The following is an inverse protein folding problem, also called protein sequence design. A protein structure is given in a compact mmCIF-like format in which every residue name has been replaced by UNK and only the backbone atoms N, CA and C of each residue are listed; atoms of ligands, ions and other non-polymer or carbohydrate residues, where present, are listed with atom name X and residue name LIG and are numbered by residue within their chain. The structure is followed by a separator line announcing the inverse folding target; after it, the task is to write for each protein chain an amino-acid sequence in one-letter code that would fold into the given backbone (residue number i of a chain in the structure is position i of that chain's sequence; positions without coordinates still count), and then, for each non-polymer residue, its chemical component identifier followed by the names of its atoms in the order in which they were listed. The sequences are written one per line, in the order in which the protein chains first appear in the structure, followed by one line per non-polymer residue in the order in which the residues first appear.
data_IF_176625180283
#
_entry.id   IF_176625180283
#
_cell.length_a   1.000
_cell.length_b   1.000
_cell.length_c   1.000
_cell.angle_alpha   90.00
_cell.angle_beta   90.00
_cell.angle_gamma   90.00
#
_symmetry.space_group_name_H-M   'P 1'
#
loop_
_entity.id
_entity.type
_entity.pdbx_description
1 polymer ?
#
# COMPACT_ATOMS: atom_id res chain seq x y z
N UNK A 1 -19.41 0.43 16.75
CA UNK A 1 -18.20 1.01 17.09
C UNK A 1 -17.70 0.31 17.77
N UNK A 2 -16.54 -0.37 17.79
CA UNK A 2 -15.51 -1.34 18.32
C UNK A 2 -14.47 -0.05 18.79
N UNK A 3 -14.24 1.08 20.07
CA UNK A 3 -13.67 1.99 20.18
C UNK A 3 -12.52 1.33 20.44
N UNK A 4 -11.68 2.39 20.07
CA UNK A 4 -10.35 2.26 19.96
C UNK A 4 -10.16 2.69 21.48
N UNK A 5 -9.50 1.98 22.28
CA UNK A 5 -9.09 2.27 24.10
C UNK A 5 -8.87 3.34 24.42
N UNK A 6 -9.55 4.09 24.49
CA UNK A 6 -9.91 5.70 24.81
C UNK A 6 -8.21 6.62 25.50
N UNK A 7 -7.19 5.55 25.63
CA UNK A 7 -6.21 5.78 26.56
C UNK A 7 -4.91 5.87 25.49
N UNK A 8 -4.67 5.71 24.48
CA UNK A 8 -3.61 5.64 23.49
C UNK A 8 -3.33 7.09 23.06
N UNK A 9 -2.14 8.02 23.65
CA UNK A 9 -1.33 9.17 23.67
C UNK A 9 -1.63 8.79 21.87
N UNK A 10 -2.63 10.34 21.59
CA UNK A 10 -2.57 10.45 19.87
C UNK A 10 -1.00 11.01 19.19
N UNK A 11 -0.35 11.19 19.56
CA UNK A 11 1.39 11.01 19.42
C UNK A 11 2.06 9.64 18.96
N UNK A 12 1.49 8.45 19.35
CA UNK A 12 2.13 7.42 18.69
C UNK A 12 2.20 7.64 17.04
N UNK A 13 2.73 7.79 16.66
CA UNK A 13 3.42 6.79 15.21
C UNK A 13 3.36 5.71 15.37
N UNK A 14 2.33 4.75 15.17
CA UNK A 14 2.56 2.83 15.01
C UNK A 14 3.35 2.53 14.07
N UNK A 15 4.53 2.59 14.47
CA UNK A 15 5.84 1.86 13.88
C UNK A 15 5.93 0.82 13.65
N UNK A 16 5.87 0.41 12.43
CA UNK A 16 5.98 -0.82 11.93
C UNK A 16 7.41 -1.21 11.80
N UNK A 17 8.16 -1.84 12.20
CA UNK A 17 9.42 -2.81 11.80
C UNK A 17 9.40 -4.07 11.35
N UNK A 18 9.89 -4.06 10.10
CA UNK A 18 10.37 -5.39 9.63
C UNK A 18 11.34 -6.17 10.08
N UNK A 19 10.53 -7.51 10.30
CA UNK A 19 11.10 -9.02 10.84
C UNK A 19 11.87 -9.66 10.10
N UNK A 20 12.79 -9.77 10.17
CA UNK A 20 13.85 -11.06 9.01
C UNK A 20 13.48 -12.67 9.53
N UNK A 21 13.02 -12.54 8.40
CA UNK A 21 12.14 -14.10 8.28
C UNK A 21 13.51 -15.55 9.05
N UNK A 22 14.64 -15.16 9.15
CA UNK A 22 15.68 -15.89 9.55
C UNK A 22 15.99 -15.88 11.41
N UNK A 23 15.12 -14.63 11.77
CA UNK A 23 15.10 -14.48 13.50
C UNK A 23 14.47 -15.32 13.69
N UNK A 24 14.57 -15.24 15.36
CA UNK A 24 13.81 -16.07 15.94
C UNK A 24 12.50 -15.83 16.71
N UNK A 25 12.38 -14.50 16.30
CA UNK A 25 10.89 -13.43 16.18
C UNK A 25 10.39 -13.71 15.39
N UNK A 26 10.46 -14.30 13.95
CA UNK A 26 9.71 -14.84 12.78
C UNK A 26 9.55 -16.12 13.20
N UNK A 27 10.00 -17.01 13.79
CA UNK A 27 9.76 -18.31 14.41
C UNK A 27 8.56 -18.34 15.71
N UNK A 28 8.63 -16.96 16.00
CA UNK A 28 7.41 -17.16 17.46
C UNK A 28 5.88 -17.40 16.92
N UNK A 29 5.54 -18.17 18.03
CA UNK A 29 3.91 -18.45 17.01
C UNK A 29 2.95 -17.47 16.83
N UNK A 30 2.92 -15.98 17.42
CA UNK A 30 2.06 -14.65 16.69
C UNK A 30 2.66 -14.43 15.27
N UNK A 31 4.23 -14.57 15.29
CA UNK A 31 4.38 -14.33 13.97
C UNK A 31 3.95 -15.62 12.81
N UNK A 32 4.40 -16.88 12.97
CA UNK A 32 3.82 -17.73 12.23
C UNK A 32 2.58 -17.87 11.93
N UNK A 33 1.32 -17.41 12.80
CA UNK A 33 0.24 -17.87 12.92
C UNK A 33 -0.63 -16.08 11.95
N UNK A 34 0.39 -15.13 12.24
CA UNK A 34 0.06 -14.07 10.81
C UNK A 34 0.52 -14.09 9.26
N UNK A 35 1.88 -15.41 9.80
CA UNK A 35 2.25 -15.92 7.86
C UNK A 35 1.20 -17.18 7.60
N UNK A 36 0.55 -17.75 8.34
CA UNK A 36 -0.56 -18.95 7.59
C UNK A 36 -2.06 -18.11 7.75
N UNK A 37 -2.15 -16.86 8.36
CA UNK A 37 -3.60 -16.25 8.19
C UNK A 37 -3.26 -15.09 6.64
N UNK A 38 -1.93 -14.74 6.36
CA UNK A 38 -2.06 -14.30 4.87
C UNK A 38 -2.37 -15.34 3.73
N UNK A 39 -1.31 -16.59 3.97
CA UNK A 39 -1.45 -17.75 2.94
C UNK A 39 -2.45 -18.08 2.62
N UNK A 40 -3.41 -18.38 3.93
CA UNK A 40 -4.93 -19.03 3.93
C UNK A 40 -5.46 -17.78 3.18
N UNK A 41 -5.42 -16.65 3.05
CA UNK A 41 -6.57 -15.34 2.61
C UNK A 41 -6.02 -15.57 1.27
N UNK A 42 -4.76 -15.55 0.58
CA UNK A 42 -4.68 -15.67 -0.67
C UNK A 42 -4.94 -17.27 -1.33
N UNK A 43 -5.16 -18.95 -0.36
CA UNK A 43 -5.51 -19.23 -1.38
C UNK A 43 -7.52 -19.25 -1.37
N UNK A 44 -7.64 -18.75 -0.14
CA UNK A 44 -9.14 -18.42 -0.16
C UNK A 44 -9.92 -17.76 -1.22
N UNK A 45 -8.92 -16.94 -1.47
CA UNK A 45 -9.57 -15.89 -2.71
C UNK A 45 -8.43 -16.35 -4.10
N UNK A 46 -8.03 -17.29 -3.76
CA UNK A 46 -7.79 -17.45 -5.33
C UNK A 46 -6.45 -16.51 -6.03
N UNK A 47 -5.46 -16.14 -5.29
CA UNK A 47 -4.95 -15.12 -5.97
C UNK A 47 -4.31 -15.66 -7.25
N UNK A 48 -3.88 -16.77 -7.08
CA UNK A 48 -3.29 -17.94 -8.32
C UNK A 48 -4.10 -19.05 -8.71
N UNK A 49 -4.22 -19.06 -10.23
CA UNK A 49 -4.67 -20.25 -10.38
C UNK A 49 -4.21 -21.60 -10.13
N UNK A 50 -4.15 -22.05 -9.20
CA UNK A 50 -3.60 -23.25 -8.73
C UNK A 50 -4.03 -25.04 -9.87
N UNK A 51 -5.21 -24.75 -10.42
CA UNK A 51 -5.75 -25.78 -11.24
C UNK A 51 -5.15 -25.85 -12.85
N UNK A 52 -4.21 -24.74 -13.05
CA UNK A 52 -3.96 -24.63 -14.14
C UNK A 52 -1.87 -24.49 -13.57
N UNK A 53 -1.80 -25.08 -12.83
CA UNK A 53 -0.05 -25.47 -12.34
C UNK A 53 0.88 -26.13 -13.49
N UNK A 54 1.42 -26.25 -13.88
CA UNK A 54 2.60 -27.09 -14.89
C UNK A 54 3.78 -26.54 -14.05
N UNK A 55 4.94 -27.38 -14.70
CA UNK A 55 6.33 -26.88 -14.94
C UNK A 55 6.63 -25.65 -15.75
N UNK A 56 7.49 -25.00 -15.28
CA UNK A 56 7.97 -23.81 -15.83
C UNK A 56 8.31 -23.29 -16.93
N UNK A 57 9.13 -24.93 -17.23
CA UNK A 57 9.40 -25.54 -18.69
C UNK A 57 8.40 -25.26 -19.69
N UNK A 58 7.18 -26.24 -18.93
CA UNK A 58 6.38 -26.58 -20.38
C UNK A 58 5.50 -25.22 -20.09
N UNK A 59 5.45 -24.42 -19.19
CA UNK A 59 5.08 -22.59 -19.84
C UNK A 59 5.94 -22.15 -20.86
N UNK A 60 7.28 -22.33 -20.55
CA UNK A 60 8.22 -21.44 -21.30
C UNK A 60 8.34 -21.98 -22.63
N UNK A 61 8.27 -23.67 -23.04
CA UNK A 61 7.95 -24.42 -24.39
C UNK A 61 6.31 -24.05 -24.60
N UNK A 62 5.86 -23.82 -24.47
CA UNK A 62 4.55 -23.34 -25.22
C UNK A 62 4.35 -21.83 -25.92
N UNK A 63 3.99 -22.76 -27.06
CA UNK A 63 4.11 -21.78 -28.46
C UNK A 63 2.97 -20.94 -29.03
N UNK A 64 1.78 -21.08 -27.89
CA UNK A 64 0.71 -20.22 -27.71
C UNK A 64 0.59 -18.75 -27.09
N UNK A 65 1.50 -18.88 -26.27
CA UNK A 65 2.15 -17.66 -25.36
C UNK A 65 3.39 -16.75 -26.43
N UNK A 66 3.33 -15.77 -26.59
CA UNK A 66 4.69 -14.82 -27.65
C UNK A 66 5.42 -14.42 -26.07
N UNK A 67 5.04 -14.59 -25.46
CA UNK A 67 5.79 -14.02 -23.51
C UNK A 67 5.35 -14.74 -22.47
N UNK A 68 5.88 -15.31 -21.56
CA UNK A 68 6.08 -15.73 -20.10
C UNK A 68 6.81 -14.99 -19.23
N UNK A 69 6.55 -14.25 -18.39
CA UNK A 69 6.90 -13.50 -17.20
C UNK A 69 6.52 -14.45 -16.05
N UNK A 70 7.51 -14.52 -15.30
CA UNK A 70 7.18 -15.24 -14.24
C UNK A 70 7.94 -14.81 -12.70
N UNK A 71 7.59 -14.49 -11.94
CA UNK A 71 8.27 -14.34 -10.54
C UNK A 71 7.85 -15.22 -9.13
N UNK A 72 8.65 -14.75 -8.63
CA UNK A 72 8.62 -15.88 -7.35
C UNK A 72 7.80 -14.94 -6.33
N UNK A 73 7.13 -15.46 -5.30
CA UNK A 73 6.35 -14.78 -4.54
C UNK A 73 7.01 -15.17 -3.08
N UNK A 74 7.19 -13.99 -1.95
CA UNK A 74 8.12 -14.12 -0.65
C UNK A 74 7.07 -13.20 0.53
N UNK A 75 7.57 -13.55 1.33
CA UNK A 75 6.89 -12.78 2.67
C UNK A 75 7.46 -11.70 3.00
N UNK A 76 7.01 -10.71 3.36
CA UNK A 76 7.34 -9.65 4.17
C UNK A 76 6.85 -9.71 5.45
N UNK A 77 7.57 -9.84 7.14
CA UNK A 77 6.67 -9.98 8.44
C UNK A 77 6.95 -8.69 8.83
N UNK A 78 5.99 -8.05 9.20
CA UNK A 78 6.13 -6.70 9.88
C UNK A 78 5.51 -6.87 11.23
N UNK A 79 6.15 -5.96 12.46
CA UNK A 79 5.59 -6.24 13.98
C UNK A 79 4.92 -4.81 13.60
N UNK A 80 3.75 -4.36 13.98
CA UNK A 80 2.99 -3.28 14.24
C UNK A 80 3.47 -2.90 15.66
N UNK A 81 3.50 -1.43 15.86
CA UNK A 81 3.22 -1.27 17.50
C UNK A 81 4.63 -1.66 18.04
N UNK A 82 5.67 -1.66 17.49
CA UNK A 82 7.24 -2.10 17.65
C UNK A 82 7.57 -1.14 18.77
N UNK A 83 7.78 0.03 19.01
CA UNK A 83 7.78 1.42 19.98
C UNK A 83 6.96 1.14 21.22
N UNK A 84 5.81 0.15 21.08
CA UNK A 84 5.20 -0.20 22.66
C UNK A 84 5.63 -1.53 23.19
N UNK A 85 5.19 -1.82 24.68
CA UNK A 85 5.19 -3.33 25.18
C UNK A 85 4.89 -4.50 24.26
N UNK A 86 5.80 -5.44 24.49
CA UNK A 86 6.02 -6.84 23.30
C UNK A 86 4.24 -7.54 23.47
N UNK A 87 3.47 -7.19 24.62
CA UNK A 87 2.35 -7.45 24.19
C UNK A 87 1.25 -6.68 23.45
N UNK A 88 1.37 -5.33 23.03
CA UNK A 88 0.60 -4.62 22.19
C UNK A 88 1.45 -5.09 20.67
N UNK A 89 2.19 -5.61 20.91
CA UNK A 89 2.97 -6.23 19.49
C UNK A 89 1.91 -6.66 18.51
N UNK A 90 1.75 -6.27 16.77
CA UNK A 90 0.91 -6.93 16.31
C UNK A 90 1.63 -7.14 14.55
N UNK A 91 1.53 -8.73 14.94
CA UNK A 91 2.47 -9.30 13.57
C UNK A 91 1.48 -9.20 12.24
N UNK A 92 2.25 -8.61 11.15
CA UNK A 92 1.33 -8.92 9.98
C UNK A 92 2.35 -9.25 9.24
N UNK A 93 1.55 -10.11 7.98
CA UNK A 93 2.38 -10.54 6.90
C UNK A 93 2.21 -10.16 5.65
N UNK A 94 2.86 -9.83 4.44
CA UNK A 94 2.12 -9.97 3.47
C UNK A 94 3.04 -10.52 2.42
N UNK A 95 2.15 -11.31 1.29
CA UNK A 95 2.19 -12.34 0.47
C UNK A 95 2.91 -11.03 -0.49
N UNK A 96 4.15 -11.14 -1.34
CA UNK A 96 4.85 -10.21 -2.06
C UNK A 96 5.78 -10.40 -3.23
N UNK A 97 4.61 -10.22 -4.66
CA UNK A 97 5.67 -10.70 -6.12
C UNK A 97 6.84 -9.81 -5.93
N UNK A 98 8.02 -10.83 -6.28
CA UNK A 98 9.09 -10.15 -6.87
C UNK A 98 9.41 -9.65 -8.11
N UNK A 99 8.92 -8.25 -8.28
CA UNK A 99 8.96 -7.52 -9.31
C UNK A 99 10.19 -6.95 -9.61
N UNK A 100 11.26 -6.97 -9.30
CA UNK A 100 12.69 -6.62 -9.35
C UNK A 100 13.70 -7.89 -10.16
N UNK A 101 12.56 -9.33 -10.47
CA UNK A 101 13.62 -10.41 -10.87
C UNK A 101 12.50 -11.16 -11.05
N UNK A 102 11.80 -10.55 -12.52
CA UNK A 102 10.74 -11.57 -12.84
C UNK A 102 11.94 -12.55 -14.18
N UNK A 103 11.86 -13.63 -14.59
CA UNK A 103 12.54 -14.33 -15.52
C UNK A 103 11.46 -13.88 -17.26
N UNK A 104 11.53 -13.55 -17.46
CA UNK A 104 11.19 -13.98 -19.14
C UNK A 104 11.37 -14.80 -20.41
N UNK A 105 10.44 -15.38 -20.77
CA UNK A 105 10.71 -15.83 -22.13
C UNK A 105 11.76 -15.85 -23.70
N UNK A 106 11.87 -14.49 -23.65
CA UNK A 106 12.39 -13.75 -24.61
C UNK A 106 13.61 -13.49 -24.24
N UNK A 107 13.82 -13.12 -22.64
CA UNK A 107 14.80 -12.81 -21.89
C UNK A 107 15.15 -11.48 -22.11
N UNK A 108 14.18 -10.47 -22.48
CA UNK A 108 14.15 -9.21 -22.54
C UNK A 108 13.96 -8.49 -20.54
N UNK A 109 14.29 -7.74 -20.61
CA UNK A 109 13.62 -6.92 -18.94
C UNK A 109 12.13 -6.89 -19.27
N UNK A 110 11.63 -7.14 -18.35
CA UNK A 110 10.40 -7.28 -17.92
C UNK A 110 9.73 -5.17 -18.18
N UNK A 111 10.66 -4.60 -17.62
CA UNK A 111 9.91 -3.17 -18.75
C UNK A 111 10.40 -2.76 -19.92
N UNK A 112 10.88 -3.37 -20.42
CA UNK A 112 10.75 -3.86 -21.91
C UNK A 112 9.90 -4.12 -22.75
N UNK A 113 8.92 -5.01 -21.92
CA UNK A 113 7.91 -5.57 -22.32
C UNK A 113 6.70 -4.90 -21.64
N UNK A 114 6.47 -4.67 -20.17
CA UNK A 114 5.47 -3.68 -19.64
C UNK A 114 5.98 -2.08 -19.95
N UNK A 115 4.72 -1.51 -21.10
CA UNK A 115 4.69 -0.16 -21.27
C UNK A 115 4.10 0.83 -20.23
N UNK A 116 4.17 0.31 -19.41
CA UNK A 116 3.35 1.46 -18.31
C UNK A 116 3.39 0.96 -16.89
N UNK A 117 4.26 1.16 -16.07
CA UNK A 117 4.58 0.55 -14.60
C UNK A 117 4.28 2.13 -13.99
N UNK A 118 4.52 2.88 -14.52
CA UNK A 118 4.00 3.86 -13.05
C UNK A 118 2.78 4.60 -12.75
N UNK A 119 2.97 4.46 -11.36
CA UNK A 119 1.62 4.56 -10.53
C UNK A 119 1.88 6.24 -10.59
N UNK A 120 0.56 7.30 -11.00
CA UNK A 120 0.59 8.31 -10.33
C UNK A 120 0.18 8.38 -8.97
N UNK A 121 1.06 9.08 -7.63
CA UNK A 121 -0.08 9.40 -6.70
C UNK A 121 -1.07 10.40 -6.72
N UNK A 122 -1.81 10.53 -5.97
CA UNK A 122 -2.82 11.76 -6.33
C UNK A 122 -1.86 13.22 -5.99
N UNK A 123 -2.78 13.83 -6.80
CA UNK A 123 -2.14 15.10 -6.73
C UNK A 123 -2.18 15.83 -5.63
N UNK A 124 -1.02 16.29 -4.88
CA UNK A 124 -0.76 17.15 -3.38
C UNK A 124 -2.03 18.42 -3.43
N UNK A 125 -1.96 18.90 -4.41
CA UNK A 125 -2.77 19.83 -4.86
C UNK A 125 -4.40 19.65 -5.00
N UNK A 126 -4.70 18.64 -5.57
CA UNK A 126 -6.08 18.27 -5.92
C UNK A 126 -6.37 17.66 -4.34
N UNK A 127 -5.60 17.12 -3.70
CA UNK A 127 -5.65 16.63 -2.24
C UNK A 127 -6.23 18.42 -1.55
N UNK A 128 -4.98 18.78 -0.77
CA UNK A 128 -5.38 20.28 -0.59
C UNK A 128 -6.75 21.02 -1.02
N UNK A 129 -7.12 21.04 -2.33
CA UNK A 129 -8.27 21.98 -2.41
C UNK A 129 -9.31 21.10 -1.82
N UNK A 130 -9.77 19.88 -1.95
CA UNK A 130 -10.30 18.79 -1.07
C UNK A 130 -10.80 19.25 0.25
N UNK A 131 -9.44 19.42 0.91
CA UNK A 131 -9.09 19.90 1.88
C UNK A 131 -10.12 21.33 2.10
N UNK A 132 -9.84 21.78 1.04
CA UNK A 132 -10.82 23.76 1.42
C UNK A 132 -11.95 23.32 1.32
N UNK A 133 -12.83 22.56 0.54
CA UNK A 133 -14.01 21.96 0.11
C UNK A 133 -14.49 21.83 1.69
N UNK A 134 -14.06 20.66 1.91
CA UNK A 134 -13.87 20.25 3.68
C UNK A 134 -14.41 21.42 4.80
N UNK A 135 -13.90 22.55 4.40
CA UNK A 135 -13.97 23.48 5.60
C UNK A 135 -15.66 24.17 5.29
N UNK A 136 -16.03 23.91 3.75
CA UNK A 136 -17.52 24.56 3.48
C UNK A 136 -18.38 24.32 4.73
N UNK A 137 -19.18 25.34 4.98
CA UNK A 137 -20.04 24.71 5.48
C UNK A 137 -21.37 23.69 5.27
N UNK A 138 -21.01 22.60 5.92
CA UNK A 138 -21.55 21.28 5.65
C UNK A 138 -21.12 20.31 5.10
N UNK A 139 -19.82 20.35 4.64
CA UNK A 139 -19.25 19.38 4.42
C UNK A 139 -18.79 19.11 5.30
N UNK A 140 -17.88 17.84 5.50
CA UNK A 140 -16.99 16.60 6.46
C UNK A 140 -16.19 16.15 5.13
N UNK A 141 -14.83 15.98 5.99
CA UNK A 141 -13.84 14.82 5.53
C UNK A 141 -14.21 13.53 5.72
N UNK A 142 -14.23 12.41 5.40
CA UNK A 142 -14.12 11.34 6.14
C UNK A 142 -13.19 10.40 5.34
N UNK A 143 -13.04 9.25 5.57
CA UNK A 143 -11.99 8.36 5.41
C UNK A 143 -12.08 6.67 5.59
N UNK A 144 -11.70 5.94 4.43
CA UNK A 144 -11.67 4.34 4.80
C UNK A 144 -10.11 3.90 3.63
N UNK A 145 -10.13 2.72 3.93
CA UNK A 145 -9.21 1.90 3.89
C UNK A 145 -9.43 0.83 2.79
N UNK A 146 -9.47 0.30 1.66
CA UNK A 146 -9.38 -0.31 0.79
C UNK A 146 -8.84 -1.85 1.58
N UNK A 147 -9.65 -2.53 1.86
CA UNK A 147 -8.90 -3.69 2.33
C UNK A 147 -8.34 -4.53 1.09
N UNK A 148 -7.04 -5.35 1.23
CA UNK A 148 -6.20 -5.82 0.30
C UNK A 148 -6.51 -5.47 -0.80
N UNK A 149 -6.48 -3.92 -1.55
CA UNK A 149 -6.62 -3.31 -2.19
C UNK A 149 -6.30 -3.97 -3.99
N UNK A 150 -4.88 -3.94 -4.04
CA UNK A 150 -4.82 -5.37 -5.22
C UNK A 150 -5.46 -6.56 -5.44
N UNK A 151 -5.65 -7.44 -4.73
CA UNK A 151 -6.10 -8.63 -4.31
C UNK A 151 -7.77 -8.50 -5.01
N UNK A 152 -8.35 -7.47 -5.15
CA UNK A 152 -9.36 -7.17 -5.19
C UNK A 152 -9.76 -6.37 -6.95
N UNK A 153 -9.00 -6.05 -7.67
CA UNK A 153 -8.38 -6.11 -9.40
C UNK A 153 -8.23 -7.61 -9.47
N UNK A 154 -8.78 -8.00 -10.51
CA UNK A 154 -8.55 -9.19 -11.55
C UNK A 154 -7.44 -9.25 -12.03
N UNK A 155 -6.57 -9.63 -12.52
CA UNK A 155 -5.08 -9.61 -13.16
C UNK A 155 -5.31 -10.28 -14.72
N UNK A 156 -6.00 -8.97 -15.78
CA UNK A 156 -5.89 -9.27 -16.85
C UNK A 156 -4.35 -9.26 -17.83
N UNK A 157 -3.76 -9.91 -18.31
CA UNK A 157 -2.78 -9.98 -19.42
C UNK A 157 -3.14 -9.87 -20.64
N UNK A 158 -2.06 -9.32 -21.40
CA UNK A 158 -2.03 -8.81 -22.81
C UNK A 158 -2.12 -10.08 -23.24
N UNK A 159 -2.70 -9.83 -25.02
CA UNK A 159 -3.16 -11.22 -25.64
C UNK A 159 -1.75 -11.58 -26.06
N UNK A 160 -1.81 -12.94 -25.87
CA UNK A 160 -0.60 -13.90 -26.08
C UNK A 160 0.78 -13.82 -25.16
N UNK A 161 0.75 -12.79 -23.64
CA UNK A 161 1.45 -13.03 -22.60
C UNK A 161 0.45 -13.73 -21.44
N UNK A 162 1.28 -14.38 -20.69
CA UNK A 162 1.09 -14.87 -19.51
C UNK A 162 1.72 -14.22 -18.32
N UNK A 163 1.28 -14.22 -17.27
CA UNK A 163 2.33 -13.87 -16.12
C UNK A 163 1.76 -15.55 -15.18
N UNK A 164 2.83 -15.47 -14.36
CA UNK A 164 3.46 -16.68 -13.70
C UNK A 164 3.71 -16.25 -12.68
N UNK A 165 3.57 -17.08 -11.45
CA UNK A 165 3.82 -17.02 -10.05
C UNK A 165 4.77 -18.45 -9.84
N UNK A 166 5.76 -17.98 -9.41
CA UNK A 166 6.64 -19.49 -8.46
C UNK A 166 5.84 -19.23 -6.85
N UNK A 167 5.17 -20.18 -6.11
CA UNK A 167 4.66 -19.86 -4.59
C UNK A 167 6.37 -20.78 -4.00
N UNK A 168 6.25 -20.26 -2.56
CA UNK A 168 7.09 -21.01 -1.43
C UNK A 168 6.74 -22.44 -1.35
N UNK A 169 7.39 -23.57 -1.87
CA UNK A 169 7.55 -24.96 -1.26
C UNK A 169 6.11 -25.14 0.02
N UNK A 170 6.40 -24.50 0.72
CA UNK A 170 5.59 -24.48 2.07
C UNK A 170 4.20 -24.18 1.81
N UNK A 171 4.24 -24.08 0.73
CA UNK A 171 2.49 -23.02 0.50
C UNK A 171 1.60 -24.19 -0.85
N UNK A 172 2.87 -25.34 -1.05
CA UNK A 172 2.27 -26.07 -2.16
C UNK A 172 0.98 -27.37 -1.70
N UNK A 173 -0.06 -26.81 -2.31
CA UNK A 173 -1.18 -27.81 -2.12
C UNK A 173 -0.95 -29.29 -1.89
N UNK A 174 -1.51 -30.11 -0.96
CA UNK A 174 -0.57 -31.21 -0.81
C UNK A 174 -1.33 -32.33 -1.93
N UNK A 175 -2.25 -31.63 -2.80
CA UNK A 175 -2.07 -32.51 -4.70
C UNK A 175 -1.15 -32.02 -5.95
N UNK A 176 0.05 -31.30 -5.32
CA UNK A 176 0.98 -31.22 -5.60
C UNK A 176 2.07 -32.27 -5.46
N UNK A 177 1.84 -32.89 -4.40
CA UNK A 177 2.88 -34.51 -3.68
C UNK A 177 1.93 -35.40 -4.40
N UNK A 178 2.87 -36.59 -4.50
CA UNK A 178 2.65 -37.95 -4.28
C UNK A 178 2.58 -38.91 -3.41
N UNK A 179 2.97 -38.27 -1.89
CA UNK A 179 2.52 -39.22 -1.17
C UNK A 179 1.90 -37.25 0.17
N UNK A 180 1.24 -38.27 1.26
CA UNK A 180 0.66 -37.30 2.20
C UNK A 180 2.22 -36.77 2.86
N UNK A 181 3.03 -37.41 3.16
CA UNK A 181 4.64 -36.75 4.12
C UNK A 181 5.07 -35.60 2.89
N UNK A 182 4.05 -35.26 1.90
CA UNK A 182 5.32 -34.38 1.07
C UNK A 182 6.64 -33.84 0.73
N UNK A 183 7.20 -35.35 0.56
CA UNK A 183 8.45 -36.09 0.11
C UNK A 183 8.60 -35.84 -1.17
N UNK A 184 7.82 -36.23 -1.78
CA UNK A 184 7.43 -36.66 -3.32
C UNK A 184 6.83 -35.69 -4.47
N UNK A 185 7.21 -34.55 -4.90
CA UNK A 185 6.82 -33.56 -5.37
C UNK A 185 6.28 -33.85 -6.63
N UNK A 186 4.74 -33.74 -7.37
CA UNK A 186 4.93 -34.32 -8.58
C UNK A 186 5.56 -33.39 -9.86
N UNK A 187 5.99 -31.68 -9.27
CA UNK A 187 6.43 -30.73 -10.03
C UNK A 187 7.77 -30.36 -9.87
N UNK A 188 8.93 -30.22 -10.86
CA UNK A 188 9.72 -30.10 -10.36
C UNK A 188 10.34 -28.45 -10.37
N UNK A 189 9.14 -27.82 -10.74
CA UNK A 189 9.26 -26.27 -10.19
C UNK A 189 7.84 -25.70 -11.30
N UNK A 190 6.83 -25.42 -10.06
CA UNK A 190 5.51 -25.45 -10.51
C UNK A 190 4.95 -24.14 -10.57
N UNK A 191 4.67 -23.31 -11.84
CA UNK A 191 4.40 -22.05 -12.02
C UNK A 191 2.53 -22.16 -12.41
N UNK A 192 1.94 -21.14 -11.79
CA UNK A 192 0.59 -21.04 -11.50
C UNK A 192 0.21 -19.43 -12.51
N UNK A 193 -1.04 -19.52 -13.49
CA UNK A 193 -1.14 -17.97 -13.67
C UNK A 193 -1.55 -17.43 -12.44
N UNK A 194 -0.78 -15.76 -12.27
CA UNK A 194 -1.87 -14.68 -12.05
C UNK A 194 -3.35 -15.07 -12.42
N UNK A 195 -3.75 -14.70 -10.88
CA UNK A 195 -5.80 -14.20 -11.23
C UNK A 195 -6.05 -13.19 -10.81
N UNK A 196 -5.40 -12.44 -9.46
CA UNK A 196 -5.52 -11.07 -8.87
C UNK A 196 -4.23 -10.52 -9.21
N UNK A 197 -4.45 -8.74 -9.29
CA UNK A 197 -3.09 -8.33 -9.11
C UNK A 197 -2.85 -8.81 -7.50
N UNK A 198 -1.37 -9.04 -7.23
CA UNK A 198 -0.76 -8.81 -6.63
C UNK A 198 0.95 -7.90 -5.86
N UNK A 199 0.37 -7.29 -4.47
CA UNK A 199 1.95 -6.25 -4.44
C UNK A 199 3.35 -6.34 -4.94
N UNK A 200 3.75 -5.88 -5.49
CA UNK A 200 5.49 -5.71 -6.28
C UNK A 200 5.56 -6.58 -7.80
N UNK A 201 4.08 -6.56 -8.40
CA UNK A 201 4.06 -6.78 -9.86
C UNK A 201 4.33 -5.80 -10.42
N UNK A 202 4.77 -5.09 -11.34
CA UNK A 202 4.82 -4.14 -11.99
C UNK A 202 3.58 -3.40 -12.56
N UNK A 203 2.90 -4.53 -13.05
CA UNK A 203 1.47 -3.84 -13.42
C UNK A 203 0.34 -4.01 -12.69
N UNK A 204 0.32 -4.63 -11.09
CA UNK A 204 -0.41 -4.17 -9.93
C UNK A 204 -0.82 -2.89 -9.84
N UNK A 205 -0.20 -1.79 -9.88
CA UNK A 205 -0.75 -0.66 -9.76
C UNK A 205 -2.15 0.14 -10.58
N UNK A 206 -1.79 -0.25 -11.71
CA UNK A 206 -2.66 0.24 -12.93
C UNK A 206 -3.49 -0.85 -12.80
N UNK A 207 -3.21 -2.10 -12.99
CA UNK A 207 -4.49 -2.77 -12.90
C UNK A 207 -5.41 -2.57 -11.58
N UNK A 208 -5.16 -2.00 -10.54
CA UNK A 208 -5.47 -1.43 -9.76
C UNK A 208 -6.41 -0.33 -9.76
N UNK A 209 -5.71 0.74 -9.99
CA UNK A 209 -6.14 1.99 -10.70
C UNK A 209 -7.16 1.81 -11.79
N UNK A 210 -6.69 0.91 -12.69
CA UNK A 210 -8.31 0.91 -13.86
C UNK A 210 -9.50 0.29 -13.20
N UNK A 211 -9.36 -0.57 -12.21
CA UNK A 211 -10.37 -1.43 -11.81
C UNK A 211 -11.31 -0.25 -10.98
N UNK A 212 -10.26 0.56 -9.81
CA UNK A 212 -11.52 1.41 -9.15
C UNK A 212 -11.97 2.74 -9.68
N UNK A 213 -10.88 3.24 -11.33
CA UNK A 213 -11.82 4.41 -12.08
C UNK A 213 -12.96 3.47 -12.95
N UNK A 214 -12.81 2.32 -13.25
CA UNK A 214 -13.77 1.88 -13.59
C UNK A 214 -15.36 1.42 -12.70
N UNK A 215 -15.15 1.42 -11.61
CA UNK A 215 -16.08 1.21 -10.50
C UNK A 215 -16.47 2.95 -10.14
N UNK A 216 -15.16 3.45 -9.83
CA UNK A 216 -16.13 4.85 -9.69
C UNK A 216 -16.70 5.58 -10.73
N UNK A 217 -16.34 5.46 -12.17
CA UNK A 217 -17.04 5.92 -13.65
C UNK A 217 -18.70 5.27 -13.77
N UNK A 218 -18.77 4.21 -13.10
CA UNK A 218 -20.07 3.21 -13.19
C UNK A 218 -20.58 4.48 -12.22
N UNK A 219 -20.35 4.40 -11.29
CA UNK A 219 -20.78 5.30 -9.67
C UNK A 219 -21.39 6.73 -10.27
N UNK A 220 -20.61 7.56 -11.65
CA UNK A 220 -20.93 8.84 -12.22
C UNK A 220 -20.31 9.64 -11.50
N UNK A 221 -18.98 9.37 -11.33
CA UNK A 221 -17.85 9.93 -10.32
C UNK A 221 -16.82 10.61 -11.73
N UNK A 222 -16.73 11.57 -11.50
CA UNK A 222 -15.97 12.57 -13.17
C UNK A 222 -14.51 12.49 -12.28
N UNK A 223 -13.28 12.15 -13.17
CA UNK A 223 -12.27 12.24 -12.94
C UNK A 223 -11.76 13.66 -13.01
N UNK A 224 -10.72 14.16 -12.59
CA UNK A 224 -10.46 15.74 -12.76
C UNK A 224 -9.24 15.28 -13.56
N UNK A 225 -8.74 15.73 -15.25
CA UNK A 225 -8.29 15.27 -15.59
C UNK A 225 -6.68 16.00 -15.20
N UNK A 226 -6.64 17.29 -15.15
CA UNK A 226 -5.40 17.93 -14.19
C UNK A 226 -4.67 17.05 -13.49
N UNK A 227 -5.30 16.68 -12.48
CA UNK A 227 -5.12 16.45 -11.40
C UNK A 227 -5.20 14.63 -10.95
N UNK A 228 -4.47 13.94 -10.78
CA UNK A 228 -4.64 12.45 -10.64
C UNK A 228 -4.81 11.67 -9.29
N UNK A 229 -5.77 10.87 -9.39
CA UNK A 229 -6.33 10.50 -8.11
C UNK A 229 -7.14 11.44 -7.08
N UNK A 230 -8.30 12.06 -8.28
CA UNK A 230 -9.17 13.04 -8.02
C UNK A 230 -10.82 13.27 -8.86
N UNK A 231 -11.19 12.45 -7.76
CA UNK A 231 -12.94 12.62 -9.00
C UNK A 231 -13.80 13.39 -8.46
N UNK A 232 -14.56 14.06 -8.93
CA UNK A 232 -15.69 14.72 -8.45
C UNK A 232 -17.13 14.45 -8.71
N UNK A 233 -17.58 14.49 -7.98
CA UNK A 233 -19.31 14.18 -8.52
C UNK A 233 -20.13 15.04 -8.74
N UNK A 234 -21.29 14.80 -9.12
CA UNK A 234 -22.82 16.35 -9.66
C UNK A 234 -22.86 16.60 -8.46
N UNK A 235 -22.68 16.32 -7.49
CA UNK A 235 -23.57 16.99 -6.01
C UNK A 235 -22.36 17.50 -5.15
N UNK A 236 -21.58 17.56 -5.81
CA UNK A 236 -20.13 18.49 -5.36
C UNK A 236 -19.21 17.75 -4.40
N UNK A 237 -19.52 16.59 -3.91
CA UNK A 237 -18.79 15.05 -3.32
C UNK A 237 -17.30 14.99 -4.45
N UNK A 238 -16.79 15.29 -3.27
CA UNK A 238 -14.94 14.90 -4.01
C UNK A 238 -14.30 13.83 -3.53
N UNK A 239 -13.99 12.66 -4.13
CA UNK A 239 -13.06 11.77 -3.85
C UNK A 239 -11.27 12.15 -4.15
N UNK A 240 -10.53 11.86 -2.83
CA UNK A 240 -8.85 11.45 -3.60
C UNK A 240 -8.71 9.93 -3.21
N UNK A 241 -7.61 9.35 -4.15
CA UNK A 241 -7.57 8.07 -4.25
C UNK A 241 -6.50 8.22 -3.86
N UNK A 242 -6.04 7.52 -3.05
CA UNK A 242 -3.99 7.38 -2.77
C UNK A 242 -3.70 5.98 -2.86
N UNK A 243 -3.72 4.88 -3.35
CA UNK A 243 -3.72 3.76 -3.79
C UNK A 243 -5.13 2.94 -3.03
N UNK A 244 -4.49 2.36 -1.90
CA UNK A 244 -6.04 1.91 -0.66
C UNK A 244 -6.71 3.04 0.33
N UNK A 245 -5.99 4.34 0.28
CA UNK A 245 -6.44 5.13 0.76
C UNK A 245 -7.75 6.08 0.19
N UNK A 246 -8.79 5.93 0.59
CA UNK A 246 -9.88 6.73 0.20
C UNK A 246 -10.40 7.99 1.16
N UNK A 247 -10.28 8.88 0.26
CA UNK A 247 -10.75 10.35 1.22
C UNK A 247 -11.60 10.71 0.58
N UNK A 248 -12.61 11.20 1.29
CA UNK A 248 -14.04 11.82 0.69
C UNK A 248 -14.89 12.86 1.71
N UNK A 249 -14.60 13.90 0.64
CA UNK A 249 -15.08 15.40 0.97
C UNK A 249 -16.91 14.93 0.55
N UNK A 250 -17.67 15.38 1.54
CA UNK A 250 -18.96 15.77 1.02
C UNK A 250 -19.84 16.68 1.75
N UNK A 251 -21.18 16.64 1.95
CA UNK A 251 -22.20 16.68 2.93
C UNK A 251 -22.40 15.43 3.72
N UNK A 252 -22.52 15.26 4.84
CA UNK A 252 -22.66 14.14 5.71
C UNK A 252 -23.45 13.08 5.07
N UNK A 253 -25.12 13.63 4.68
CA UNK A 253 -25.73 12.48 3.77
C UNK A 253 -25.25 11.95 2.76
N UNK A 254 -24.70 12.67 1.55
CA UNK A 254 -23.85 12.33 0.66
C UNK A 254 -22.95 11.58 1.11
N UNK A 255 -22.27 11.93 2.02
CA UNK A 255 -20.89 10.86 2.73
C UNK A 255 -20.89 9.57 2.40
N UNK A 256 -22.70 9.54 3.61
CA UNK A 256 -23.02 7.85 3.93
C UNK A 256 -23.90 7.41 2.32
N UNK A 257 -23.96 8.22 1.79
CA UNK A 257 -24.64 7.03 0.14
C UNK A 257 -23.25 7.16 -0.63
N UNK A 258 -22.07 7.54 -0.49
CA UNK A 258 -21.27 7.58 -1.43
C UNK A 258 -20.71 6.28 -0.85
N UNK A 259 -20.39 6.53 0.56
CA UNK A 259 -19.42 5.42 0.90
C UNK A 259 -20.37 4.05 0.59
N UNK A 260 -21.49 3.98 0.85
CA UNK A 260 -22.42 2.61 0.55
C UNK A 260 -22.53 2.19 -0.81
N UNK A 261 -22.35 3.20 -1.66
CA UNK A 261 -22.40 2.74 -3.15
C UNK A 261 -21.07 1.95 -3.44
N UNK A 262 -20.28 2.84 -3.14
CA UNK A 262 -18.70 2.34 -3.12
C UNK A 262 -18.12 1.07 -2.51
N UNK A 263 -18.85 0.90 -1.65
CA UNK A 263 -18.94 -0.25 -0.52
C UNK A 263 -19.40 -1.39 -0.97
N UNK A 264 -20.18 -1.35 -2.09
CA UNK A 264 -20.32 -2.83 -2.94
C UNK A 264 -20.09 -3.00 -3.17
N UNK A 265 -18.97 -2.59 -3.98
CA UNK A 265 -17.96 -2.78 -5.70
C UNK A 265 -16.59 -3.15 -4.66
N UNK A 266 -16.04 -2.31 -3.86
CA UNK A 266 -15.04 -2.25 -3.15
C UNK A 266 -14.96 -2.30 -1.81
N UNK A 267 -14.15 -3.35 -1.41
CA UNK A 267 -14.44 -3.84 0.24
C UNK A 267 -13.26 -3.05 0.66
N UNK A 268 -13.77 -2.31 1.95
CA UNK A 268 -13.52 -1.61 2.94
C UNK A 268 -12.58 -2.54 4.30
N UNK A 269 -11.88 -1.91 5.22
CA UNK A 269 -11.20 -2.29 6.13
C UNK A 269 -12.22 -2.15 7.73
N UNK A 270 -13.32 -0.71 7.16
CA UNK A 270 -14.10 -0.13 8.26
C UNK A 270 -15.19 0.31 7.97
N UNK A 271 -16.28 0.59 8.41
CA UNK A 271 -17.61 1.07 8.11
C UNK A 271 -16.88 2.55 7.33
N UNK A 272 -15.66 3.30 7.90
CA UNK A 272 -15.70 4.48 7.74
C UNK A 272 -15.78 5.02 9.08
N UNK A 273 -14.80 6.57 8.71
CA UNK A 273 -14.14 7.44 10.46
C UNK A 273 -14.11 8.71 9.57
N UNK A 274 -14.48 9.68 10.46
CA UNK A 274 -14.36 10.89 10.08
C UNK A 274 -12.74 11.10 10.16
N UNK A 275 -12.21 11.80 8.83
CA UNK A 275 -10.75 12.26 8.80
C UNK A 275 -10.03 12.61 10.08
N UNK A 276 -8.85 11.51 11.09
CA UNK A 276 -8.29 12.35 11.89
C UNK A 276 -6.59 12.03 11.30
N UNK A 277 -6.33 10.95 10.69
CA UNK A 277 -5.59 10.32 10.12
C UNK A 277 -5.25 10.43 8.83
N UNK A 278 -4.58 10.39 8.15
CA UNK A 278 -4.27 10.56 6.43
C UNK A 278 -2.88 10.63 5.81
N UNK A 279 -2.30 9.58 5.17
CA UNK A 279 -1.04 9.48 4.29
C UNK A 279 -0.11 10.17 5.62
N UNK A 280 0.25 9.94 6.79
CA UNK A 280 1.27 9.56 8.20
C UNK A 280 0.55 11.16 8.73
N UNK A 281 -0.08 11.69 8.40
CA UNK A 281 -0.18 13.02 9.10
C UNK A 281 -1.32 13.13 9.91
N UNK A 282 -1.51 13.81 10.90
CA UNK A 282 -3.42 13.64 11.53
C UNK A 282 -3.82 14.99 11.29
N UNK A 283 -5.06 15.11 10.94
CA UNK A 283 -5.56 16.41 10.81
C UNK A 283 -6.30 17.11 12.19
N UNK A 284 -6.96 17.86 12.06
CA UNK A 284 -7.35 18.44 13.35
C UNK A 284 -8.44 19.45 12.66
N UNK A 285 -10.26 19.29 12.63
CA UNK A 285 -10.61 20.76 12.02
C UNK A 285 -10.87 21.36 13.52
N UNK A 286 -11.35 22.60 12.94
CA UNK A 286 -11.44 23.12 13.85
C UNK A 286 -13.28 23.03 14.10
N UNK A 287 -14.04 22.93 15.07
CA UNK A 287 -15.65 22.61 15.59
C UNK A 287 -15.94 24.08 15.01
N UNK A 288 -17.20 23.72 14.43
CA UNK A 288 -17.98 25.28 14.07
C UNK A 288 -18.97 25.60 15.18
N UNK A 289 -18.70 26.52 15.69
CA UNK A 289 -19.55 27.51 16.63
C UNK A 289 -20.16 28.23 15.99
N UNK A 290 -21.54 27.94 15.90
CA UNK A 290 -22.90 28.06 15.39
C UNK A 290 -23.08 29.98 15.94
N UNK A 291 -22.71 30.12 17.04
CA UNK A 291 -23.20 31.27 17.71
C UNK A 291 -21.80 32.11 17.82
N UNK A 292 -21.03 31.78 16.88
CA UNK A 292 -19.68 33.20 16.19
C UNK A 292 -19.99 33.42 14.66
N UNK A 293 -20.93 34.03 14.43
CA UNK A 293 -20.92 34.53 12.76
C UNK A 293 -19.79 34.52 12.04
N UNK A 294 -19.58 33.93 10.83
CA UNK A 294 -18.55 33.92 9.99
C UNK A 294 -17.18 33.73 10.36
N UNK A 295 -17.58 32.88 11.59
CA UNK A 295 -15.90 32.51 12.43
C UNK A 295 -15.01 31.55 10.80
N UNK A 296 -13.86 31.25 10.78
CA UNK A 296 -13.01 30.97 10.02
C UNK A 296 -12.77 29.80 10.54
N UNK A 297 -13.14 28.70 9.42
CA UNK A 297 -12.84 27.24 9.71
C UNK A 297 -11.06 27.18 9.01
N UNK A 298 -10.34 26.22 9.81
CA UNK A 298 -9.80 25.57 9.51
C UNK A 298 -8.59 24.68 9.73
N UNK A 299 -8.05 23.82 9.10
CA UNK A 299 -7.64 22.87 9.51
C UNK A 299 -5.98 22.76 10.11
N UNK A 300 -5.46 22.15 10.75
CA UNK A 300 -4.39 22.11 11.40
C UNK A 300 -3.95 20.69 10.47
N UNK A 301 -2.54 20.25 10.46
CA UNK A 301 -1.79 19.35 9.74
C UNK A 301 -0.64 19.27 11.26
N UNK A 302 -0.64 17.95 11.79
CA UNK A 302 0.46 17.11 12.64
C UNK A 302 1.13 15.94 12.00
N UNK A 303 2.63 16.47 12.03
CA UNK A 303 3.27 15.45 11.58
C UNK A 303 4.28 15.21 12.82
N UNK A 304 4.19 16.34 13.77
CA UNK A 304 5.21 15.91 14.67
C UNK A 304 5.55 14.70 15.46
N UNK A 305 4.69 13.96 15.70
CA UNK A 305 5.30 12.10 16.05
C UNK A 305 6.00 11.59 14.86
N UNK A 306 5.52 11.77 13.70
CA UNK A 306 6.56 11.17 12.33
C UNK A 306 7.96 12.08 12.47
N UNK A 307 8.44 13.20 12.23
CA UNK A 307 9.16 14.06 12.56
C UNK A 307 10.29 13.22 13.43
N UNK A 308 9.64 13.19 14.59
CA UNK A 308 10.24 12.66 15.90
C UNK A 308 10.93 11.65 16.06
N UNK A 309 10.19 10.67 15.52
CA UNK A 309 10.56 9.04 14.96
C UNK A 309 12.17 9.27 14.27
N UNK A 310 11.93 9.98 13.62
CA UNK A 310 12.54 10.20 12.01
C UNK A 310 14.40 10.39 12.98
N UNK A 311 14.03 11.78 13.56
CA UNK A 311 15.17 11.66 14.78
C UNK A 311 15.99 11.02 15.41
N UNK A 312 14.76 10.45 16.33
CA UNK A 312 15.31 8.86 17.18
C UNK A 312 15.69 7.78 16.03
N UNK A 313 15.21 7.03 15.22
CA UNK A 313 15.93 6.50 14.20
C UNK A 313 16.83 7.02 13.79
N UNK A 314 17.54 8.23 13.33
CA UNK A 314 18.59 8.68 13.12
C UNK A 314 19.67 8.68 14.00
N UNK A 315 19.45 8.94 15.27
CA UNK A 315 20.35 8.93 16.21
C UNK A 315 20.76 7.72 17.04
N UNK A 316 19.73 6.69 16.55
CA UNK A 316 19.96 4.88 17.02
C UNK A 316 20.88 4.55 15.82
N UNK A 317 20.96 5.06 14.46
CA UNK A 317 21.57 4.73 13.54
C UNK A 317 22.94 5.05 13.60
N UNK A 318 23.00 6.52 13.76
CA UNK A 318 24.30 7.06 13.41
C UNK A 318 24.62 7.75 15.16
N UNK A 319 25.00 6.82 16.37
CA UNK A 319 25.44 7.09 17.50
C UNK A 319 26.36 8.09 17.65
N UNK A 320 27.39 8.21 16.88
CA UNK A 320 28.49 9.76 17.10
C UNK A 320 27.92 10.77 16.77
N UNK A 321 26.64 11.02 15.52
CA UNK A 321 26.37 12.14 15.19
C UNK A 321 25.79 12.89 16.08
N UNK A 322 26.12 14.52 16.28
CA UNK A 322 25.49 14.95 17.42
C UNK A 322 24.95 16.08 17.12
N UNK A 323 23.54 16.05 16.69
CA UNK A 323 22.41 16.95 16.46
C UNK A 323 22.57 18.02 17.38
N UNK A 324 22.15 19.16 16.42
CA UNK A 324 22.14 20.71 16.90
C UNK A 324 20.90 21.41 16.80
N UNK A 325 20.64 22.04 18.14
CA UNK A 325 19.10 22.49 17.35
C UNK A 325 19.77 23.93 16.57
N UNK A 326 18.25 23.84 15.54
CA UNK A 326 19.05 25.25 14.72
C UNK A 326 17.67 25.65 14.80
N UNK A 327 17.57 27.16 14.48
CA UNK A 327 16.23 27.87 13.91
C UNK A 327 15.66 27.69 13.25
N UNK A 328 16.24 27.72 11.98
CA UNK A 328 15.84 27.76 10.64
C UNK A 328 16.21 26.14 9.98
N UNK A 329 15.29 25.43 9.10
CA UNK A 329 15.62 24.11 8.74
C UNK A 329 16.69 23.91 7.81
N UNK A 330 17.12 25.22 6.97
CA UNK A 330 17.64 25.19 6.04
C UNK A 330 19.12 26.60 6.55
N UNK A 331 20.50 25.84 6.45
CA UNK A 331 21.77 26.89 6.77
C UNK A 331 21.78 27.53 5.83
N UNK A 332 21.93 28.67 5.76
CA UNK A 332 22.20 29.93 4.73
C UNK A 332 23.32 29.19 3.62
N UNK A 333 22.92 29.01 2.82
CA UNK A 333 23.58 28.63 0.98
C UNK A 333 25.22 29.52 1.63
N UNK A 334 26.28 29.24 1.83
CA UNK A 334 27.42 29.54 1.47
C UNK A 334 27.57 29.51 -0.06
N UNK A 335 28.36 30.51 -0.36
CA UNK A 335 27.77 30.50 -1.89
C UNK A 335 29.22 29.63 -2.45
N UNK A 336 29.72 28.68 -1.62
CA UNK A 336 30.82 27.36 -2.17
C UNK A 336 30.50 26.08 -1.96
N UNK A 337 29.09 26.00 -2.94
CA UNK A 337 29.12 25.18 -3.12
C UNK A 337 30.36 23.96 -3.88
N UNK A 338 30.93 23.24 -3.66
CA UNK A 338 31.77 22.32 -4.17
C UNK A 338 31.58 20.90 -5.05
N UNK A 339 32.18 20.62 -5.86
CA UNK A 339 31.53 19.48 -6.48
C UNK A 339 31.95 18.24 -6.19
N UNK A 340 33.18 18.65 -4.83
CA UNK A 340 33.49 17.16 -4.07
C UNK A 340 32.99 16.83 -2.84
N UNK A 341 31.60 17.35 -2.86
CA UNK A 341 30.68 17.33 -1.44
C UNK A 341 29.34 16.73 -2.45
N UNK A 342 29.28 16.28 -3.62
CA UNK A 342 28.40 15.15 -4.14
C UNK A 342 29.00 13.71 -3.74
N UNK A 343 29.80 13.67 -2.65
CA UNK A 343 30.02 11.94 -2.28
C UNK A 343 28.96 11.26 -1.83
N UNK A 344 27.68 10.45 -2.96
CA UNK A 344 27.17 9.69 -2.53
C UNK A 344 27.44 8.49 -2.02
N UNK A 345 27.83 8.78 -0.90
CA UNK A 345 28.10 7.75 0.23
C UNK A 345 26.90 6.90 1.28
N UNK A 346 27.62 5.95 1.88
CA UNK A 346 26.31 5.19 2.32
C UNK A 346 25.35 6.14 3.05
N UNK A 347 25.72 7.51 4.03
CA UNK A 347 25.28 8.19 4.53
C UNK A 347 24.32 9.10 3.80
N UNK A 348 24.53 9.69 2.75
CA UNK A 348 23.17 10.03 1.89
C UNK A 348 22.18 9.31 1.04
N UNK A 349 22.59 8.15 0.74
CA UNK A 349 21.58 6.32 0.60
C UNK A 349 21.18 6.70 1.90
N UNK A 350 21.07 6.34 3.17
CA UNK A 350 20.22 6.48 3.94
C UNK A 350 19.23 7.25 4.85
N UNK A 351 19.99 9.07 4.12
CA UNK A 351 19.39 9.93 4.60
C UNK A 351 18.06 9.98 3.64
N UNK A 352 18.31 9.66 2.71
CA UNK A 352 17.29 9.49 1.07
C UNK A 352 16.04 8.60 1.06
N UNK A 353 16.35 7.25 2.56
CA UNK A 353 15.40 6.22 2.74
C UNK A 353 14.65 6.60 4.28
N UNK A 354 15.13 7.78 4.77
CA UNK A 354 14.03 8.45 5.76
C UNK A 354 12.90 9.25 5.17
#
# INVERSE_FOLDING_TARGET
CAGEPANRPIWCALITRTVPMKSEEAKSFKAQEAIKAEVRGHEERGTWDISRVRNLRDWMDDTTFTEVLVGRVFVILGCKNSEMPESEWRYRARAVFQGNNIQTKSGKSVYEIVEDVSNTPASLVGARSAFAVALMRGFCATYRDAFQAFLQALFESDPGVVNLVEIPKDWWPDAWFHDKERTRPRYARPACPLAYALPGHPKSGNIWEAHTDGVLLKLKWNRVEAWCGIFVHQDGSILVLYVDDFMLVATVVNAWKHWNEIGRQIQFQDEGAKLVRYLGAIYRFDEYNPEIPNQPRSIATEMSGYLRNLVQRFIRDYPGVRLQKVKTPFPVDKDEWKPEDEETGKFAQDIASY
#
